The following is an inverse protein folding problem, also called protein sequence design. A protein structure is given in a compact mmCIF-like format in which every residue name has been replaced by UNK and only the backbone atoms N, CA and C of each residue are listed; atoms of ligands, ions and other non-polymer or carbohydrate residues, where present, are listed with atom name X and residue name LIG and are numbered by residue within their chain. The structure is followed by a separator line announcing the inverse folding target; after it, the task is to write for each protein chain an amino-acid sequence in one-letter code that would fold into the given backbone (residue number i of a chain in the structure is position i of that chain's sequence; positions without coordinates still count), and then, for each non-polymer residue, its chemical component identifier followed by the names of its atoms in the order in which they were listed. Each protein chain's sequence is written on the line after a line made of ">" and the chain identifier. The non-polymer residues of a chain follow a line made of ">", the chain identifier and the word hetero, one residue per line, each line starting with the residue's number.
data_IF_943610134968
#
_entry.id   IF_943610134968
#
_cell.length_a   1.000
_cell.length_b   1.000
_cell.length_c   1.000
_cell.angle_alpha   90.00
_cell.angle_beta   90.00
_cell.angle_gamma   90.00
#
_symmetry.space_group_name_H-M   'P 1'
#
loop_
_entity.id
_entity.type
_entity.pdbx_description
1 polymer ?
#
# COMPACT_ATOMS: atom_id res chain seq x y z
N UNK A 1 -19.70 27.79 35.89
CA UNK A 1 -19.58 28.88 35.73
C UNK A 1 -20.19 30.06 36.60
N UNK A 2 -21.62 30.08 36.78
CA UNK A 2 -22.48 31.09 36.96
C UNK A 2 -22.69 30.70 38.57
N UNK A 3 -22.79 29.39 39.01
CA UNK A 3 -23.05 29.06 40.34
C UNK A 3 -21.38 29.41 41.41
N UNK A 4 -20.19 29.15 40.71
CA UNK A 4 -19.29 29.84 41.26
C UNK A 4 -18.86 30.94 41.33
N UNK A 5 -19.34 32.30 40.32
CA UNK A 5 -19.47 33.22 40.33
C UNK A 5 -20.45 33.92 41.68
N UNK A 6 -21.75 33.16 41.43
CA UNK A 6 -22.65 33.48 42.64
C UNK A 6 -22.23 32.73 44.12
N UNK A 7 -21.10 31.86 44.07
CA UNK A 7 -20.84 31.64 45.74
C UNK A 7 -19.74 32.68 46.05
N UNK A 8 -18.78 33.17 44.67
CA UNK A 8 -17.89 34.00 45.22
C UNK A 8 -18.28 35.23 45.66
N UNK A 9 -19.83 35.79 45.04
CA UNK A 9 -20.61 36.93 44.96
C UNK A 9 -20.75 37.00 46.55
N UNK A 10 -21.58 36.26 46.83
CA UNK A 10 -22.16 35.89 48.25
C UNK A 10 -21.25 35.84 49.67
N UNK A 11 -19.82 35.52 48.74
CA UNK A 11 -18.76 35.67 49.85
C UNK A 11 -18.61 37.11 50.29
N UNK A 12 -18.17 37.99 49.09
CA UNK A 12 -17.93 39.16 49.25
C UNK A 12 -18.76 39.95 50.19
N UNK A 13 -20.14 39.65 49.75
CA UNK A 13 -21.55 41.12 50.28
C UNK A 13 -22.02 40.56 51.24
N UNK A 14 -22.38 40.82 52.38
CA UNK A 14 -22.90 40.97 53.34
C UNK A 14 -24.52 40.79 52.80
N UNK A 15 -25.35 39.54 52.06
CA UNK A 15 -26.75 39.29 51.69
C UNK A 15 -28.20 39.61 53.06
N UNK A 16 -28.14 40.36 53.87
CA UNK A 16 -28.83 40.19 54.99
C UNK A 16 -30.16 40.83 54.32
N UNK A 17 -30.50 41.49 53.17
CA UNK A 17 -31.81 42.28 52.74
C UNK A 17 -32.20 41.42 51.42
N UNK A 18 -31.65 40.71 50.62
CA UNK A 18 -31.87 40.11 49.22
C UNK A 18 -32.90 39.33 49.61
N UNK A 19 -33.66 39.80 48.57
CA UNK A 19 -35.00 38.35 48.56
C UNK A 19 -34.75 36.92 48.21
N UNK A 20 -34.46 36.40 48.56
CA UNK A 20 -34.39 34.23 48.32
C UNK A 20 -34.94 34.19 47.03
N UNK A 21 -35.73 34.60 46.56
CA UNK A 21 -36.95 34.43 45.45
C UNK A 21 -35.96 35.49 44.31
N UNK A 22 -35.46 36.21 44.12
CA UNK A 22 -34.83 36.60 43.11
C UNK A 22 -33.56 35.42 43.02
N UNK A 23 -32.81 35.53 43.36
CA UNK A 23 -32.15 33.64 43.05
C UNK A 23 -32.40 32.72 42.43
N UNK A 24 -34.16 32.24 42.87
CA UNK A 24 -34.77 31.60 42.73
C UNK A 24 -34.94 31.66 41.11
N UNK A 25 -35.12 32.49 41.24
CA UNK A 25 -35.87 33.09 39.77
C UNK A 25 -34.65 33.05 38.89
N UNK A 26 -34.09 33.62 38.95
CA UNK A 26 -32.17 34.04 37.90
C UNK A 26 -31.92 32.73 37.73
N UNK A 27 -32.04 31.17 38.53
CA UNK A 27 -31.67 30.05 38.40
C UNK A 27 -32.56 29.54 36.67
N UNK A 28 -33.86 29.94 37.07
CA UNK A 28 -34.64 29.50 36.40
C UNK A 28 -34.97 29.81 34.97
N UNK A 29 -34.29 31.25 34.86
CA UNK A 29 -34.38 32.08 33.69
C UNK A 29 -32.71 31.67 32.67
N UNK A 30 -31.99 31.35 33.85
CA UNK A 30 -30.57 30.60 33.08
C UNK A 30 -30.78 29.41 32.56
N UNK A 31 -30.95 28.33 33.40
CA UNK A 31 -31.33 27.39 32.70
C UNK A 31 -32.45 27.33 31.77
N UNK A 32 -33.62 27.80 31.86
CA UNK A 32 -34.25 27.89 30.60
C UNK A 32 -33.55 28.13 29.62
N UNK A 33 -32.51 29.59 29.78
CA UNK A 33 -32.08 30.42 28.24
C UNK A 33 -31.17 29.67 27.54
N UNK A 34 -30.64 28.32 28.84
CA UNK A 34 -28.88 27.70 28.57
C UNK A 34 -29.47 25.73 27.70
N UNK A 35 -31.06 25.92 28.03
CA UNK A 35 -32.27 24.47 27.58
C UNK A 35 -32.20 24.96 26.29
N UNK A 36 -33.06 26.38 25.94
CA UNK A 36 -33.48 26.78 24.59
C UNK A 36 -32.08 26.86 23.54
N UNK A 37 -31.02 27.75 24.44
CA UNK A 37 -29.91 27.89 23.03
C UNK A 37 -29.39 26.59 22.56
N UNK A 38 -29.15 25.49 23.63
CA UNK A 38 -29.00 24.24 23.03
C UNK A 38 -30.01 23.64 22.09
N UNK A 39 -31.33 23.95 22.49
CA UNK A 39 -31.96 23.24 21.71
C UNK A 39 -31.81 24.11 20.08
N UNK A 40 -32.46 25.12 20.28
CA UNK A 40 -32.10 25.92 18.45
C UNK A 40 -31.16 25.27 17.89
N UNK A 41 -29.76 25.55 18.74
CA UNK A 41 -28.67 25.09 17.99
C UNK A 41 -28.73 23.73 17.64
N UNK A 42 -29.21 22.62 17.81
CA UNK A 42 -29.76 21.42 17.99
C UNK A 42 -30.43 21.39 16.44
N UNK A 43 -31.95 22.66 16.62
CA UNK A 43 -32.62 22.17 15.56
C UNK A 43 -32.13 23.18 14.70
N UNK A 44 -30.87 24.12 14.94
CA UNK A 44 -30.33 24.69 13.21
C UNK A 44 -29.75 23.91 12.66
N UNK A 45 -28.80 22.85 12.84
CA UNK A 45 -28.27 21.81 12.80
C UNK A 45 -29.18 20.69 11.88
N UNK A 46 -29.96 20.06 12.73
CA UNK A 46 -31.36 19.07 12.48
C UNK A 46 -31.66 19.67 10.99
N UNK A 47 -32.49 20.77 10.68
CA UNK A 47 -32.98 21.87 9.92
C UNK A 47 -32.14 21.74 8.76
N UNK A 48 -30.85 22.13 8.60
CA UNK A 48 -29.71 22.42 8.29
C UNK A 48 -29.27 20.65 6.98
N UNK A 49 -29.52 20.02 7.55
CA UNK A 49 -29.02 19.20 7.03
C UNK A 49 -30.20 18.20 6.08
N UNK A 50 -31.49 18.65 6.55
CA UNK A 50 -32.70 18.02 6.29
C UNK A 50 -32.94 19.20 4.78
N UNK A 51 -32.91 20.02 4.46
CA UNK A 51 -33.37 21.17 3.75
C UNK A 51 -32.54 21.57 2.60
N UNK A 52 -31.81 20.65 1.99
CA UNK A 52 -30.53 20.42 0.82
C UNK A 52 -31.77 20.21 -0.16
N UNK A 53 -32.01 21.15 -1.05
CA UNK A 53 -32.81 21.38 -2.46
C UNK A 53 -32.32 19.95 -2.92
N UNK A 54 -33.25 19.29 -3.44
CA UNK A 54 -33.10 17.82 -4.51
C UNK A 54 -33.03 18.21 -5.69
N UNK A 55 -31.76 18.90 -6.05
CA UNK A 55 -31.22 19.26 -7.50
C UNK A 55 -31.25 17.78 -8.18
N UNK A 56 -32.23 17.75 -8.77
CA UNK A 56 -32.45 16.62 -9.88
C UNK A 56 -31.59 16.57 -11.04
N UNK A 57 -30.67 15.80 -10.90
CA UNK A 57 -29.49 15.03 -11.79
C UNK A 57 -29.84 14.05 -11.21
N UNK A 58 -30.23 12.90 -12.21
CA UNK A 58 -30.46 11.67 -12.07
C UNK A 58 -29.46 10.73 -12.82
N UNK A 59 -28.11 11.31 -11.99
CA UNK A 59 -27.31 9.85 -11.89
C UNK A 59 -27.59 9.16 -10.30
N UNK A 60 -27.78 8.02 -10.67
CA UNK A 60 -28.10 7.02 -9.88
C UNK A 60 -27.30 6.93 -8.17
N UNK A 61 -27.43 7.39 -7.09
CA UNK A 61 -26.82 7.50 -6.08
C UNK A 61 -26.74 5.88 -5.63
N UNK A 62 -25.84 5.00 -5.55
CA UNK A 62 -24.74 4.18 -5.31
C UNK A 62 -24.90 4.10 -3.65
N UNK A 63 -26.05 3.07 -3.11
CA UNK A 63 -25.93 2.51 -1.90
C UNK A 63 -24.83 1.89 -1.49
N UNK A 64 -24.32 2.50 -0.08
CA UNK A 64 -22.89 1.40 0.33
C UNK A 64 -23.53 1.27 1.91
N UNK A 65 -23.00 -0.14 1.82
CA UNK A 65 -22.44 -0.72 3.48
C UNK A 65 -21.28 -0.62 3.84
N UNK A 66 -21.02 -0.18 5.58
CA UNK A 66 -19.71 -0.17 5.60
C UNK A 66 -19.69 -0.37 7.19
N UNK A 67 -18.21 -1.87 6.91
CA UNK A 67 -18.14 -2.64 7.44
C UNK A 67 -17.03 -1.92 8.51
N UNK A 68 -17.31 -1.79 9.80
CA UNK A 68 -16.37 -1.17 10.57
C UNK A 68 -17.05 0.23 10.84
N UNK A 69 -16.91 0.74 12.65
CA UNK A 69 -18.11 1.32 13.33
C UNK A 69 -16.57 1.92 14.06
N UNK A 70 -15.72 2.62 13.66
CA UNK A 70 -14.76 3.64 14.02
C UNK A 70 -13.97 4.76 13.84
N UNK A 71 -13.14 5.08 14.02
CA UNK A 71 -12.86 6.70 13.32
C UNK A 71 -12.84 6.77 12.27
N UNK A 72 -11.84 5.68 11.52
CA UNK A 72 -11.86 5.62 9.92
C UNK A 72 -13.29 5.31 9.08
N UNK A 73 -14.27 4.73 9.73
CA UNK A 73 -15.86 5.15 9.26
C UNK A 73 -16.58 6.22 9.09
N UNK A 74 -16.07 7.08 10.30
CA UNK A 74 -16.26 8.25 10.93
C UNK A 74 -16.11 9.43 9.85
N UNK A 75 -14.75 9.26 9.59
CA UNK A 75 -13.75 10.12 8.28
C UNK A 75 -14.63 9.62 7.30
N UNK A 76 -14.74 8.92 6.55
CA UNK A 76 -15.75 8.46 5.40
C UNK A 76 -16.81 8.83 5.61
N UNK A 77 -18.01 9.11 6.35
CA UNK A 77 -19.16 9.23 6.71
C UNK A 77 -19.26 10.30 6.73
N UNK A 78 -18.10 11.19 7.22
CA UNK A 78 -18.03 12.88 7.00
C UNK A 78 -18.04 13.58 5.48
N UNK A 79 -17.10 12.86 4.96
CA UNK A 79 -16.88 13.00 3.59
C UNK A 79 -17.78 13.00 2.60
N UNK A 80 -18.77 11.87 2.46
CA UNK A 80 -19.93 11.35 1.94
C UNK A 80 -20.88 12.58 2.24
N UNK A 81 -21.32 13.20 3.60
CA UNK A 81 -22.10 14.08 3.98
C UNK A 81 -21.59 15.15 3.56
N UNK A 82 -20.65 15.74 3.92
CA UNK A 82 -19.71 17.32 3.04
C UNK A 82 -19.34 17.16 1.84
N UNK A 83 -19.72 16.28 0.48
CA UNK A 83 -19.60 16.15 -0.50
C UNK A 83 -20.15 15.47 -1.51
N UNK A 84 -21.70 15.84 -1.51
CA UNK A 84 -22.92 15.32 -2.46
C UNK A 84 -22.84 14.84 -3.27
N UNK A 85 -21.51 15.61 -4.30
CA UNK A 85 -21.24 15.21 -5.66
C UNK A 85 -20.61 13.47 -5.75
N UNK A 86 -20.48 12.84 -4.35
CA UNK A 86 -19.63 11.65 -4.80
C UNK A 86 -20.88 10.31 -5.14
N UNK A 87 -22.26 10.86 -5.05
CA UNK A 87 -23.03 10.55 -5.55
C UNK A 87 -23.32 8.81 -4.57
N UNK A 88 -23.06 8.93 -3.66
CA UNK A 88 -23.16 7.85 -2.50
C UNK A 88 -24.18 7.68 -1.73
N UNK A 89 -24.46 6.92 -0.95
CA UNK A 89 -25.68 6.58 0.04
C UNK A 89 -25.53 5.67 1.38
N UNK A 90 -25.09 6.14 2.35
CA UNK A 90 -24.63 5.36 3.44
C UNK A 90 -26.12 4.82 3.99
N UNK A 91 -26.63 3.67 3.69
CA UNK A 91 -27.64 2.81 4.59
C UNK A 91 -27.35 2.40 5.73
N UNK A 92 -25.85 1.78 6.14
CA UNK A 92 -25.75 1.22 7.67
C UNK A 92 -24.20 1.18 7.59
N UNK A 93 -24.19 0.66 9.29
CA UNK A 93 -22.99 0.13 9.49
C UNK A 93 -23.23 -1.20 9.97
N UNK A 94 -21.93 -2.05 10.03
CA UNK A 94 -21.57 -2.81 10.90
C UNK A 94 -20.73 -3.74 11.33
N UNK A 95 -20.59 -3.95 12.38
CA UNK A 95 -19.12 -3.93 13.49
C UNK A 95 -19.16 -4.78 14.70
N UNK A 96 -18.66 -5.83 14.92
CA UNK A 96 -18.48 -6.74 15.61
C UNK A 96 -18.63 -6.12 17.34
N UNK A 97 -18.47 -5.24 17.68
CA UNK A 97 -18.18 -4.54 18.74
C UNK A 97 -20.05 -4.54 19.18
N UNK A 98 -20.17 -5.02 20.15
CA UNK A 98 -21.61 -5.75 20.68
C UNK A 98 -22.18 -4.11 21.27
N UNK A 99 -21.14 -3.05 21.98
CA UNK A 99 -21.33 -1.70 22.55
C UNK A 99 -21.25 -0.58 21.20
N UNK A 100 -21.66 -0.84 20.72
CA UNK A 100 -21.71 0.12 19.31
C UNK A 100 -23.04 -0.31 18.56
N UNK A 101 -23.56 -1.53 18.35
CA UNK A 101 -24.43 -2.05 17.94
C UNK A 101 -25.99 -1.52 18.37
N UNK A 102 -26.21 -0.82 17.19
CA UNK A 102 -27.91 -0.21 17.70
C UNK A 102 -27.58 1.59 17.85
N UNK A 103 -26.29 1.96 18.34
CA UNK A 103 -25.84 3.22 18.12
C UNK A 103 -25.72 3.47 16.42
N UNK A 104 -25.88 4.72 16.82
CA UNK A 104 -25.26 5.88 15.36
C UNK A 104 -24.23 6.87 15.51
N UNK A 105 -23.73 6.58 13.85
CA UNK A 105 -22.75 7.61 13.62
C UNK A 105 -23.01 8.99 12.86
N UNK A 106 -23.71 10.02 12.77
CA UNK A 106 -23.66 10.87 12.10
C UNK A 106 -25.20 10.84 11.92
N UNK A 107 -25.76 9.73 12.61
CA UNK A 107 -27.62 10.07 12.16
C UNK A 107 -27.52 8.99 11.15
N UNK A 108 -26.53 7.67 10.45
CA UNK A 108 -26.23 6.73 9.92
C UNK A 108 -26.75 5.01 11.50
N UNK A 109 -27.36 4.23 11.33
CA UNK A 109 -27.41 2.87 12.44
C UNK A 109 -26.37 2.30 12.00
N UNK A 110 -25.66 1.76 13.22
CA UNK A 110 -25.16 0.01 13.38
C UNK A 110 -25.76 -0.55 13.54
N UNK A 111 -26.33 -1.11 12.37
CA UNK A 111 -27.55 -2.70 12.37
C UNK A 111 -26.61 -3.92 13.15
N UNK A 112 -26.11 -4.41 13.03
CA UNK A 112 -25.47 -5.49 14.32
C UNK A 112 -23.86 -5.99 13.62
N UNK A 113 -23.70 -7.58 13.88
CA UNK A 113 -22.40 -8.12 13.90
C UNK A 113 -21.75 -7.90 12.04
N UNK A 114 -21.06 -8.21 11.65
CA UNK A 114 -20.43 -8.34 10.43
C UNK A 114 -21.16 -9.34 9.99
N UNK A 115 -21.41 -10.66 10.57
CA UNK A 115 -22.19 -11.90 10.26
C UNK A 115 -23.22 -11.80 9.96
N UNK A 116 -24.19 -11.06 10.45
CA UNK A 116 -25.60 -10.49 9.93
C UNK A 116 -25.99 -9.66 8.99
N UNK A 117 -24.70 -9.10 7.97
CA UNK A 117 -24.72 -8.99 6.75
C UNK A 117 -25.40 -9.19 5.78
N UNK A 118 -25.43 -11.12 5.73
CA UNK A 118 -25.94 -11.91 4.99
C UNK A 118 -27.63 -12.10 4.86
N UNK A 119 -28.10 -11.25 6.12
CA UNK A 119 -29.42 -11.70 6.57
C UNK A 119 -29.88 -10.09 5.91
N UNK A 120 -29.43 -9.09 5.67
CA UNK A 120 -29.45 -7.66 5.43
C UNK A 120 -30.75 -7.27 4.37
N UNK A 121 -32.13 -7.27 4.91
CA UNK A 121 -33.01 -7.04 4.13
C UNK A 121 -33.12 -5.44 2.69
N UNK A 122 -32.35 -5.08 3.60
CA UNK A 122 -32.06 -3.60 2.71
C UNK A 122 -31.33 -3.48 1.47
N UNK A 123 -31.98 -3.26 0.33
CA UNK A 123 -31.11 -3.01 -1.05
C UNK A 123 -29.68 -2.08 -0.59
N UNK A 124 -28.54 -2.65 -1.19
CA UNK A 124 -27.27 -2.03 -1.75
C UNK A 124 -26.49 -2.45 -2.76
N UNK A 125 -25.35 -1.73 -2.82
CA UNK A 125 -25.34 -1.77 -4.52
C UNK A 125 -23.30 -2.04 -4.28
N UNK A 126 -22.77 -1.71 -2.96
CA UNK A 126 -21.05 -1.85 -3.10
C UNK A 126 -20.76 -1.94 -0.93
N UNK A 127 -20.34 -2.76 -0.72
CA UNK A 127 -19.79 -2.75 0.52
C UNK A 127 -18.33 -2.24 0.63
N UNK A 128 -18.27 -1.19 1.73
CA UNK A 128 -16.54 -0.96 1.80
C UNK A 128 -16.34 -1.51 3.46
N UNK A 129 -15.50 -2.17 3.58
CA UNK A 129 -14.61 -2.49 4.57
C UNK A 129 -13.65 -1.42 5.18
N UNK A 130 -14.08 -0.43 6.50
CA UNK A 130 -13.30 0.36 6.70
C UNK A 130 -12.66 -0.06 8.53
N UNK A 131 -11.86 -1.02 8.33
CA UNK A 131 -10.84 -1.47 9.74
C UNK A 131 -9.46 -1.56 8.94
N UNK A 132 -8.95 -0.54 8.68
CA UNK A 132 -7.61 -0.28 8.93
C UNK A 132 -6.56 -1.32 9.94
N UNK A 133 -6.88 -1.30 10.97
CA UNK A 133 -6.24 -2.84 12.10
C UNK A 133 -7.28 -3.78 11.90
N UNK A 134 -7.41 -4.02 11.19
CA UNK A 134 -7.81 -5.47 11.31
C UNK A 134 -6.61 -6.11 11.11
N UNK A 135 -6.81 -7.23 11.60
CA UNK A 135 -6.22 -8.57 11.66
C UNK A 135 -6.09 -9.53 10.52
N UNK A 136 -5.10 -9.59 10.00
CA UNK A 136 -5.05 -10.39 8.21
C UNK A 136 -6.07 -11.81 8.81
N UNK A 137 -6.65 -12.26 10.25
CA UNK A 137 -7.48 -13.30 10.57
C UNK A 137 -8.65 -12.72 10.19
N UNK A 138 -9.09 -11.87 10.68
CA UNK A 138 -10.44 -10.77 11.10
C UNK A 138 -10.69 -10.27 9.40
N UNK A 139 -9.32 -10.26 8.60
CA UNK A 139 -9.55 -10.03 7.34
C UNK A 139 -10.20 -10.29 6.03
N UNK A 140 -9.60 -11.90 6.46
CA UNK A 140 -9.87 -13.05 5.73
C UNK A 140 -11.13 -13.20 5.93
N UNK A 141 -11.85 -13.55 7.18
CA UNK A 141 -13.28 -13.43 8.00
C UNK A 141 -14.44 -12.85 6.94
N UNK A 142 -13.89 -11.07 7.45
CA UNK A 142 -14.60 -9.94 6.38
C UNK A 142 -15.03 -10.46 4.88
N UNK A 143 -14.00 -10.55 4.54
CA UNK A 143 -13.66 -10.78 2.99
C UNK A 143 -14.68 -12.04 2.47
N UNK A 144 -14.57 -13.33 3.47
CA UNK A 144 -15.40 -14.60 3.43
C UNK A 144 -16.96 -13.88 2.95
N UNK A 145 -17.61 -13.30 3.91
CA UNK A 145 -18.90 -12.41 4.89
C UNK A 145 -19.15 -12.07 3.16
N UNK A 146 -18.15 -10.76 2.85
CA UNK A 146 -18.87 -10.05 1.63
C UNK A 146 -18.67 -11.05 0.71
N UNK A 147 -17.43 -11.56 -0.04
CA UNK A 147 -17.67 -12.65 -1.09
C UNK A 147 -19.38 -13.01 -0.57
N UNK A 148 -19.84 -13.76 0.49
CA UNK A 148 -21.41 -14.43 0.12
C UNK A 148 -22.59 -13.58 -0.30
N UNK A 149 -22.26 -12.33 -0.61
CA UNK A 149 -23.20 -11.80 -0.45
C UNK A 149 -23.40 -11.38 -2.31
N UNK A 150 -22.03 -12.05 -2.69
CA UNK A 150 -22.16 -11.23 -4.35
C UNK A 150 -22.26 -10.14 -4.58
N UNK A 151 -21.80 -8.54 -3.77
CA UNK A 151 -21.75 -7.74 -4.33
C UNK A 151 -20.32 -7.08 -4.10
N UNK A 152 -20.08 -6.28 -4.94
CA UNK A 152 -18.76 -5.37 -5.14
C UNK A 152 -18.43 -5.35 -4.06
N UNK A 153 -16.95 -5.51 -3.33
CA UNK A 153 -16.43 -4.79 -1.87
C UNK A 153 -15.43 -4.44 -2.39
N UNK A 154 -15.27 -3.45 -1.25
CA UNK A 154 -13.48 -2.34 -1.40
C UNK A 154 -13.03 -2.20 0.12
N UNK A 155 -11.96 -2.14 0.07
CA UNK A 155 -10.87 -1.61 1.70
C UNK A 155 -10.47 -0.42 1.40
N UNK A 156 -10.28 0.23 2.88
CA UNK A 156 -9.51 1.26 3.14
C UNK A 156 -7.97 1.08 3.26
N UNK A 157 -6.61 0.85 2.94
CA UNK A 157 -5.53 0.70 3.39
C UNK A 157 -5.57 0.68 4.40
N UNK A 158 -4.16 0.01 4.84
CA UNK A 158 -3.61 0.20 6.35
C UNK A 158 -2.64 1.21 7.04
N UNK A 159 -2.86 1.33 7.75
CA UNK A 159 -2.59 2.53 8.44
C UNK A 159 -0.81 2.47 8.48
N UNK A 160 -0.21 1.61 8.02
CA UNK A 160 1.07 1.95 7.47
C UNK A 160 1.13 1.71 5.86
N UNK A 161 -0.02 1.77 5.39
CA UNK A 161 0.47 2.20 3.76
C UNK A 161 -0.56 3.96 3.67
N UNK A 162 -1.21 4.95 4.75
CA UNK A 162 -1.81 5.95 5.20
C UNK A 162 -0.30 6.83 5.23
N UNK A 163 0.10 7.30 4.08
CA UNK A 163 1.20 8.03 4.01
C UNK A 163 1.12 9.21 5.74
N UNK A 164 0.05 10.02 5.03
CA UNK A 164 -0.96 11.20 6.17
C UNK A 164 -1.43 10.77 7.79
N UNK A 165 -1.62 9.26 7.76
CA UNK A 165 -2.41 8.70 8.52
C UNK A 165 -4.29 9.04 7.80
N UNK A 166 -4.71 9.51 7.28
CA UNK A 166 -5.75 10.66 6.77
C UNK A 166 -6.42 9.91 5.97
N UNK A 167 -7.37 9.05 6.12
CA UNK A 167 -8.32 7.73 5.67
C UNK A 167 -9.65 8.51 4.73
N UNK A 168 -9.59 8.32 3.51
CA UNK A 168 -10.55 9.26 2.93
C UNK A 168 -10.69 8.28 1.88
N UNK A 169 -12.05 8.75 1.22
CA UNK A 169 -12.63 7.82 -0.09
C UNK A 169 -12.22 7.36 -1.17
N UNK A 170 -11.25 8.77 -1.17
CA UNK A 170 -10.07 8.53 -2.67
C UNK A 170 -9.14 7.25 -2.32
N UNK A 171 -8.73 6.86 -0.97
CA UNK A 171 -7.54 5.90 -0.56
C UNK A 171 -8.52 4.14 -0.52
N UNK A 172 -9.89 4.81 -1.10
CA UNK A 172 -10.28 3.05 -1.22
C UNK A 172 -10.30 2.58 -2.23
N UNK A 173 -9.87 1.21 -2.31
CA UNK A 173 -9.32 0.51 -3.19
C UNK A 173 -9.77 -0.79 -3.48
N UNK A 174 -9.72 -2.18 -4.03
CA UNK A 174 -10.08 -3.38 -4.21
C UNK A 174 -9.36 -3.82 -3.26
N UNK A 175 -9.83 -4.79 -2.63
CA UNK A 175 -8.75 -5.78 -1.66
C UNK A 175 -7.86 -6.69 -2.30
N UNK A 176 -6.94 -6.64 -1.93
CA UNK A 176 -5.27 -7.70 -2.83
C UNK A 176 -5.17 -8.42 -2.07
N UNK A 177 -4.59 -8.75 -2.88
CA UNK A 177 -3.87 -10.35 -2.19
C UNK A 177 -3.23 -10.53 -1.00
N UNK A 178 -2.29 -9.01 -0.90
CA UNK A 178 -1.47 -8.78 0.41
C UNK A 178 -2.47 -8.68 1.67
N UNK A 179 -3.77 -7.95 1.51
CA UNK A 179 -4.45 -7.08 2.94
C UNK A 179 -4.86 -9.27 3.46
N UNK A 180 -5.09 -10.40 2.54
CA UNK A 180 -5.59 -11.95 2.69
C UNK A 180 -4.27 -12.48 3.44
N UNK A 181 -2.69 -11.97 2.82
CA UNK A 181 -2.07 -13.29 3.18
C UNK A 181 -1.28 -12.99 4.60
N UNK A 182 -1.39 -11.72 5.15
CA UNK A 182 -0.96 -12.01 6.74
C UNK A 182 0.51 -12.05 7.17
N UNK A 183 1.04 -11.39 6.05
CA UNK A 183 2.67 -11.15 6.33
C UNK A 183 2.77 -9.97 6.95
N UNK A 184 3.32 -9.55 8.19
CA UNK A 184 4.07 -7.71 8.72
C UNK A 184 5.43 -7.45 7.85
N UNK A 185 4.47 -6.37 7.00
CA UNK A 185 5.84 -5.43 6.24
C UNK A 185 7.02 -5.33 7.49
N UNK A 186 8.53 -5.99 6.67
CA UNK A 186 9.39 -5.84 7.52
C UNK A 186 10.34 -4.57 7.52
N UNK A 187 10.21 -3.89 8.65
CA UNK A 187 10.81 -2.90 8.90
C UNK A 187 12.12 -2.75 8.48
N UNK A 188 12.34 -2.12 7.60
CA UNK A 188 13.64 -1.75 7.22
C UNK A 188 14.61 -0.75 7.97
N UNK A 189 15.81 -1.09 8.74
CA UNK A 189 16.50 -0.33 9.26
C UNK A 189 17.50 0.73 8.58
N UNK A 190 16.38 1.30 8.44
CA UNK A 190 17.27 3.17 7.67
C UNK A 190 18.43 3.27 7.98
N UNK A 191 18.80 3.17 9.47
CA UNK A 191 19.98 3.79 9.23
C UNK A 191 21.53 2.62 9.21
N UNK A 192 21.26 1.26 9.24
CA UNK A 192 21.95 0.15 8.65
C UNK A 192 22.42 0.08 7.12
N UNK A 193 20.84 1.05 6.18
CA UNK A 193 21.19 0.47 5.15
C UNK A 193 21.78 1.76 4.12
N UNK A 194 21.31 2.88 4.54
CA UNK A 194 21.62 4.53 4.37
C UNK A 194 23.46 4.68 4.76
N UNK A 195 24.07 3.71 5.57
CA UNK A 195 25.62 3.84 5.49
C UNK A 195 26.25 3.07 3.66
N UNK A 196 25.52 2.68 3.28
CA UNK A 196 25.84 1.58 2.17
C UNK A 196 25.21 1.83 0.99
N UNK A 197 24.06 3.33 1.03
CA UNK A 197 23.62 4.27 -0.27
C UNK A 197 24.08 5.78 0.16
N UNK A 198 23.48 5.75 1.27
CA UNK A 198 23.89 7.81 1.46
C UNK A 198 25.23 7.96 0.34
N UNK A 199 24.83 9.27 -0.21
CA UNK A 199 25.81 9.81 -0.83
C UNK A 199 26.81 8.81 -2.15
N UNK A 200 26.40 7.53 -2.43
CA UNK A 200 27.36 6.41 -3.54
C UNK A 200 26.08 6.68 -4.67
N UNK A 201 27.57 6.11 -5.66
CA UNK A 201 26.92 6.03 -6.97
C UNK A 201 26.00 4.49 -7.09
N UNK A 202 24.87 4.24 -7.71
CA UNK A 202 24.38 3.26 -7.33
C UNK A 202 23.61 2.52 -8.39
N UNK A 203 23.95 1.64 -9.45
CA UNK A 203 23.93 0.87 -10.31
C UNK A 203 22.55 -0.29 -10.18
N UNK A 204 21.76 0.42 -10.97
CA UNK A 204 20.44 -1.05 -11.21
C UNK A 204 20.21 -1.57 -12.22
N UNK A 205 20.81 -2.69 -12.40
CA UNK A 205 20.24 -3.42 -13.49
C UNK A 205 19.16 -3.95 -13.81
N UNK A 206 18.06 -4.18 -15.01
CA UNK A 206 16.78 -4.39 -15.27
C UNK A 206 16.04 -3.42 -14.52
N UNK A 207 16.40 -2.37 -14.36
CA UNK A 207 15.63 -0.94 -13.40
C UNK A 207 14.14 -0.83 -13.91
N UNK A 208 14.05 -1.31 -15.18
CA UNK A 208 12.37 -1.24 -15.21
C UNK A 208 11.52 -2.41 -14.38
N UNK A 209 12.30 -3.47 -14.51
CA UNK A 209 11.62 -5.25 -13.85
C UNK A 209 10.75 -4.82 -12.58
N UNK A 210 10.08 -5.47 -12.04
CA UNK A 210 9.03 -5.61 -11.03
C UNK A 210 10.13 -5.59 -9.53
N UNK A 211 11.24 -6.20 -9.92
CA UNK A 211 12.54 -6.06 -8.67
C UNK A 211 12.75 -4.95 -9.03
N UNK A 212 13.97 -4.64 -9.83
CA UNK A 212 14.66 -3.42 -10.09
C UNK A 212 13.96 -1.81 -9.93
N UNK A 213 12.47 -2.24 -10.32
CA UNK A 213 11.99 -0.91 -9.95
C UNK A 213 12.03 -0.71 -8.83
N UNK A 214 11.69 -1.62 -7.68
CA UNK A 214 11.27 -1.32 -6.46
C UNK A 214 12.74 -1.14 -5.62
N UNK A 215 13.87 -1.94 -6.11
CA UNK A 215 14.55 -1.19 -5.56
C UNK A 215 15.46 0.06 -6.04
N UNK A 216 15.11 0.57 -7.30
CA UNK A 216 14.92 2.09 -7.92
C UNK A 216 14.09 3.10 -7.04
N UNK A 217 13.08 2.65 -6.18
CA UNK A 217 12.10 3.40 -5.63
C UNK A 217 12.88 3.23 -3.74
N UNK A 218 13.27 2.17 -3.27
CA UNK A 218 13.96 2.20 -2.24
C UNK A 218 14.98 3.00 -2.40
N UNK A 219 15.99 2.78 -3.19
CA UNK A 219 17.32 3.40 -3.27
C UNK A 219 17.35 5.20 -3.31
N UNK A 220 16.06 5.49 -3.84
CA UNK A 220 15.75 6.59 -3.80
C UNK A 220 15.99 7.51 -2.33
N UNK A 221 14.70 6.90 -1.52
CA UNK A 221 14.62 7.19 0.04
C UNK A 221 16.05 7.48 0.53
N UNK A 222 17.44 7.05 -0.01
CA UNK A 222 18.56 7.06 0.58
C UNK A 222 19.56 7.93 0.38
N UNK A 223 18.66 9.04 -0.25
CA UNK A 223 19.79 9.82 -0.96
C UNK A 223 21.25 9.44 -1.90
N UNK A 224 20.96 8.63 -2.53
CA UNK A 224 22.50 8.27 -3.36
C UNK A 224 22.70 9.67 -4.10
N UNK A 225 24.04 9.68 -4.22
CA UNK A 225 24.88 10.98 -4.98
C UNK A 225 24.38 10.47 -6.49
N UNK A 226 24.54 9.29 -7.36
CA UNK A 226 23.70 9.34 -8.56
C UNK A 226 23.04 7.79 -8.43
N UNK A 227 22.19 7.81 -9.17
CA UNK A 227 21.27 6.58 -9.52
C UNK A 227 21.29 5.93 -11.18
N UNK A 228 21.80 5.05 -11.47
CA UNK A 228 22.06 4.97 -12.85
C UNK A 228 20.82 3.56 -13.10
N UNK A 229 20.18 3.86 -13.57
CA UNK A 229 19.17 3.28 -14.48
C UNK A 229 19.22 2.33 -15.82
N UNK A 230 19.89 0.56 -15.47
CA UNK A 230 20.24 0.20 -16.66
C UNK A 230 19.30 -0.94 -17.04
N UNK A 231 18.73 -0.43 -18.58
CA UNK A 231 17.44 -1.80 -18.70
C UNK A 231 17.75 -1.89 -20.10
N UNK A 232 17.53 -3.32 -20.61
CA UNK A 232 17.22 -3.59 -22.38
C UNK A 232 16.06 -2.90 -23.18
N UNK A 233 14.92 -2.83 -21.77
CA UNK A 233 13.37 -2.84 -22.68
C UNK A 233 13.59 -1.12 -22.62
N UNK A 234 13.22 -0.52 -23.66
CA UNK A 234 12.98 1.10 -23.26
C UNK A 234 11.59 0.93 -22.85
N UNK A 235 10.73 0.32 -23.19
CA UNK A 235 9.03 0.56 -22.36
C UNK A 235 9.44 1.08 -20.75
N UNK A 236 10.17 -0.50 -20.49
CA UNK A 236 10.29 -0.57 -18.71
C UNK A 236 11.28 0.38 -18.76
N UNK A 237 12.29 1.08 -18.90
CA UNK A 237 13.39 1.85 -18.57
C UNK A 237 12.44 3.41 -18.57
N UNK A 238 11.98 3.65 -19.85
CA UNK A 238 11.00 4.77 -19.53
C UNK A 238 10.01 4.72 -18.60
N UNK A 239 9.01 3.86 -18.30
CA UNK A 239 8.58 4.32 -16.86
C UNK A 239 8.96 4.26 -15.88
N UNK A 240 10.12 3.93 -15.32
CA UNK A 240 10.68 3.88 -14.10
C UNK A 240 11.92 5.57 -13.87
N UNK A 241 11.76 6.02 -15.66
CA UNK A 241 12.45 7.49 -15.27
C UNK A 241 11.09 7.94 -15.15
N UNK A 242 10.15 8.18 -15.39
CA UNK A 242 8.78 8.98 -15.49
C UNK A 242 8.61 9.22 -14.22
N UNK A 243 8.57 7.85 -13.15
CA UNK A 243 8.63 7.87 -12.01
C UNK A 243 9.69 8.57 -10.98
N UNK A 244 10.46 8.35 -11.50
CA UNK A 244 11.95 9.38 -10.52
C UNK A 244 11.89 10.55 -10.76
N UNK A 245 11.36 11.51 -12.38
CA UNK A 245 11.11 12.39 -12.61
C UNK A 245 10.21 13.27 -11.74
N UNK A 246 8.96 12.55 -11.31
CA UNK A 246 7.89 13.02 -10.50
C UNK A 246 7.85 12.78 -9.64
N UNK A 247 9.08 12.38 -8.96
CA UNK A 247 9.21 11.76 -7.51
C UNK A 247 9.16 13.31 -6.21
N UNK A 248 8.65 13.64 -5.63
CA UNK A 248 8.71 14.00 -4.12
C UNK A 248 10.04 14.63 -3.55
N UNK A 249 11.15 13.17 -4.04
CA UNK A 249 12.00 13.29 -3.66
C UNK A 249 13.44 13.85 -5.00
N UNK A 250 13.88 14.74 -5.71
CA UNK A 250 14.74 14.81 -6.70
C UNK A 250 15.74 14.37 -6.43
N UNK A 251 16.37 13.17 -7.25
CA UNK A 251 17.80 13.18 -6.79
C UNK A 251 18.44 13.08 -8.43
N UNK A 252 19.57 13.05 -8.39
CA UNK A 252 20.32 12.49 -9.61
C UNK A 252 20.21 11.58 -9.85
N UNK A 253 19.74 10.95 -11.51
CA UNK A 253 19.72 9.78 -11.65
C UNK A 253 19.94 9.99 -13.63
N UNK A 254 20.60 8.83 -13.87
CA UNK A 254 21.01 8.60 -15.09
C UNK A 254 20.54 7.24 -15.76
N UNK A 255 19.23 7.44 -16.90
CA UNK A 255 19.27 6.27 -17.80
C UNK A 255 19.54 5.99 -19.07
N UNK A 256 19.95 4.49 -18.99
CA UNK A 256 20.60 3.79 -19.88
C UNK A 256 20.21 2.71 -20.33
N UNK A 257 19.62 3.18 -21.59
CA UNK A 257 19.39 1.82 -22.78
C UNK A 257 20.11 0.48 -22.95
N UNK A 258 19.92 -0.61 -22.97
CA UNK A 258 21.34 -1.46 -22.96
C UNK A 258 21.24 -2.92 -22.35
N UNK A 259 21.84 -3.74 -23.31
CA UNK A 259 22.08 -5.02 -22.55
C UNK A 259 23.10 -5.47 -21.82
N UNK A 260 23.39 -6.31 -20.88
CA UNK A 260 24.00 -6.74 -20.11
C UNK A 260 24.80 -7.67 -20.65
N UNK A 261 24.91 -8.27 -21.77
CA UNK A 261 25.51 -8.93 -22.73
C UNK A 261 26.77 -7.81 -23.65
N UNK A 262 26.21 -6.57 -23.62
CA UNK A 262 26.93 -5.79 -24.77
C UNK A 262 28.24 -5.82 -23.31
N UNK A 263 29.22 -6.60 -23.37
CA UNK A 263 30.75 -5.68 -22.36
C UNK A 263 31.48 -4.53 -23.16
N UNK A 264 31.05 -4.00 -23.82
CA UNK A 264 32.20 -2.73 -24.54
C UNK A 264 30.61 -1.87 -24.16
N UNK A 265 30.09 -1.50 -24.01
CA UNK A 265 28.72 -0.80 -23.06
C UNK A 265 28.77 -0.58 -21.89
N UNK A 266 29.02 -2.09 -21.24
CA UNK A 266 29.17 -2.23 -19.49
C UNK A 266 30.28 -1.25 -19.40
N UNK A 267 31.54 -1.71 -19.94
CA UNK A 267 33.04 -0.67 -19.77
C UNK A 267 32.93 0.79 -19.86
N UNK A 268 31.88 1.12 -20.77
CA UNK A 268 31.89 2.35 -21.19
C UNK A 268 31.56 2.81 -19.77
N UNK A 269 30.03 2.33 -19.27
CA UNK A 269 29.27 3.28 -18.55
C UNK A 269 30.10 3.24 -17.03
N UNK A 270 31.24 2.03 -17.04
CA UNK A 270 31.78 1.32 -15.17
C UNK A 270 32.81 2.52 -15.56
N UNK A 271 33.00 3.40 -16.80
CA UNK A 271 34.14 3.67 -16.76
C UNK A 271 33.76 5.27 -16.27
N UNK A 272 32.19 5.90 -17.21
CA UNK A 272 31.83 6.91 -16.82
C UNK A 272 31.32 7.59 -15.57
N UNK A 273 30.57 6.67 -15.34
CA UNK A 273 29.77 6.83 -14.24
C UNK A 273 30.59 6.27 -12.63
N UNK A 274 31.72 5.25 -12.43
CA UNK A 274 32.13 4.59 -11.63
C UNK A 274 31.13 4.32 -10.28
N UNK A 275 30.13 3.31 -10.62
CA UNK A 275 29.33 3.08 -9.41
C UNK A 275 29.69 2.10 -8.59
N UNK A 276 29.23 2.51 -7.26
CA UNK A 276 30.03 2.60 -6.15
C UNK A 276 29.35 0.56 -5.45
N UNK A 277 28.18 1.13 -5.83
CA UNK A 277 27.21 0.09 -5.38
C UNK A 277 26.19 -0.29 -6.45
N UNK A 278 25.99 -1.53 -6.92
CA UNK A 278 25.46 -3.00 -8.11
C UNK A 278 25.00 -3.71 -7.66
N UNK A 279 23.66 -3.38 -8.10
CA UNK A 279 22.17 -3.75 -7.71
C UNK A 279 22.18 -4.70 -9.04
N UNK A 280 22.16 -6.11 -9.14
CA UNK A 280 22.14 -7.00 -10.63
C UNK A 280 20.54 -7.59 -10.60
N UNK A 281 19.57 -7.24 -10.65
CA UNK A 281 18.25 -7.52 -11.33
C UNK A 281 18.20 -8.05 -12.75
N UNK A 282 18.56 -7.66 -13.20
CA UNK A 282 18.86 -8.03 -15.01
C UNK A 282 18.80 -9.51 -15.21
N UNK A 283 17.74 -10.15 -15.42
CA UNK A 283 17.40 -11.50 -15.79
C UNK A 283 16.32 -12.37 -16.30
N UNK A 284 16.27 -13.04 -17.13
CA UNK A 284 15.41 -14.19 -17.77
C UNK A 284 14.77 -14.90 -16.76
N UNK A 285 13.57 -15.18 -16.64
CA UNK A 285 13.30 -15.77 -15.43
C UNK A 285 11.44 -16.84 -15.49
N UNK A 286 11.41 -16.47 -16.52
CA UNK A 286 9.94 -17.42 -16.91
C UNK A 286 10.47 -18.95 -17.29
N UNK A 287 10.32 -19.68 -16.75
CA UNK A 287 10.78 -21.14 -16.75
C UNK A 287 10.11 -21.87 -18.22
N UNK A 288 8.71 -21.56 -18.29
CA UNK A 288 8.75 -22.18 -19.57
C UNK A 288 9.02 -21.51 -21.40
N UNK A 289 9.56 -20.14 -21.23
CA UNK A 289 10.21 -19.64 -22.15
C UNK A 289 11.71 -20.11 -22.27
N UNK A 290 12.31 -20.23 -20.94
CA UNK A 290 13.97 -20.65 -20.93
C UNK A 290 14.06 -22.19 -21.22
N UNK A 291 12.95 -22.85 -21.09
CA UNK A 291 13.08 -24.69 -21.48
C UNK A 291 13.04 -24.34 -23.33
N UNK A 292 12.46 -23.31 -23.57
CA UNK A 292 12.22 -23.01 -25.21
C UNK A 292 13.58 -22.89 -25.98
N UNK A 293 13.86 -21.99 -25.09
CA UNK A 293 15.07 -20.50 -25.78
C UNK A 293 16.41 -20.88 -24.37
N UNK A 294 17.07 -21.78 -24.26
CA UNK A 294 18.18 -21.96 -23.45
C UNK A 294 19.31 -21.61 -23.35
N UNK A 295 20.03 -21.07 -24.90
CA UNK A 295 20.96 -20.08 -25.00
C UNK A 295 20.73 -18.42 -24.52
N UNK A 296 19.35 -17.92 -24.74
CA UNK A 296 18.81 -16.65 -24.06
C UNK A 296 19.36 -16.80 -22.92
N UNK A 297 18.85 -17.79 -22.26
CA UNK A 297 19.32 -18.22 -20.23
C UNK A 297 20.51 -18.23 -20.10
N UNK A 298 21.59 -19.05 -20.46
CA UNK A 298 22.68 -19.18 -20.90
C UNK A 298 23.50 -17.67 -21.24
N UNK A 299 23.32 -16.64 -22.05
CA UNK A 299 23.68 -15.32 -22.68
C UNK A 299 23.22 -13.98 -21.68
N UNK A 300 22.61 -14.39 -21.21
CA UNK A 300 21.73 -13.29 -20.13
C UNK A 300 22.10 -13.49 -18.70
N UNK A 301 21.64 -14.83 -18.59
CA UNK A 301 21.72 -15.35 -16.67
C UNK A 301 23.29 -15.58 -16.64
N UNK A 302 24.01 -15.94 -17.34
CA UNK A 302 25.52 -16.34 -16.78
C UNK A 302 26.39 -15.29 -17.67
N UNK A 303 26.25 -15.63 -18.96
CA UNK A 303 27.28 -14.28 -19.90
C UNK A 303 27.26 -12.65 -19.26
N UNK A 304 26.34 -12.56 -19.41
CA UNK A 304 25.59 -11.31 -18.73
C UNK A 304 25.67 -10.69 -17.29
N UNK A 305 25.87 -11.55 -16.28
CA UNK A 305 26.17 -11.43 -15.03
C UNK A 305 27.80 -11.41 -14.83
N UNK A 306 28.55 -12.65 -16.17
CA UNK A 306 30.01 -12.66 -16.08
C UNK A 306 30.52 -11.46 -16.23
N UNK A 307 29.99 -10.52 -17.37
CA UNK A 307 30.28 -9.08 -18.18
C UNK A 307 30.25 -7.81 -16.65
N UNK A 308 29.02 -7.83 -15.96
CA UNK A 308 28.97 -7.45 -14.93
C UNK A 308 30.25 -7.35 -13.77
N UNK A 309 30.67 -9.05 -13.31
CA UNK A 309 31.34 -9.35 -12.56
C UNK A 309 33.08 -8.80 -13.23
N UNK A 310 32.84 -9.13 -14.20
CA UNK A 310 34.35 -8.17 -15.07
C UNK A 310 34.41 -6.83 -14.81
N UNK A 311 33.33 -5.40 -15.21
CA UNK A 311 33.25 -4.31 -15.28
C UNK A 311 33.30 -4.14 -13.85
N UNK A 312 32.76 -4.90 -12.58
CA UNK A 312 32.77 -4.53 -11.17
C UNK A 312 33.90 -4.26 -10.52
N UNK A 313 35.15 -5.57 -10.97
CA UNK A 313 36.71 -5.83 -10.81
C UNK A 313 37.62 -4.56 -11.68
N UNK A 314 37.29 -4.38 -12.78
CA UNK A 314 38.03 -3.45 -13.41
C UNK A 314 37.88 -1.94 -12.98
N UNK A 315 36.54 -1.54 -12.27
CA UNK A 315 36.18 -0.07 -11.94
C UNK A 315 36.33 -0.16 -10.37
N UNK A 316 36.36 -0.96 -9.92
CA UNK A 316 36.84 -1.23 -8.21
C UNK A 316 35.78 -0.86 -7.43
N UNK A 317 34.07 -1.65 -7.89
CA UNK A 317 33.16 -1.36 -7.30
C UNK A 317 33.45 -2.00 -5.45
N UNK A 318 32.78 -1.42 -4.65
CA UNK A 318 32.83 -1.34 -3.35
C UNK A 318 32.02 -2.62 -2.96
N UNK A 319 30.18 -2.44 -3.36
CA UNK A 319 29.48 -3.90 -3.54
C UNK A 319 28.72 -4.16 -4.91
N UNK A 320 28.60 -5.53 -5.03
CA UNK A 320 27.89 -6.20 -5.57
C UNK A 320 26.84 -7.23 -5.37
N UNK A 321 25.50 -6.98 -6.19
CA UNK A 321 24.44 -7.33 -5.03
C UNK A 321 23.52 -8.22 -6.36
N UNK A 322 23.67 -9.71 -6.13
CA UNK A 322 22.91 -10.34 -7.18
C UNK A 322 21.58 -10.73 -6.38
N UNK A 323 20.73 -10.39 -7.64
CA UNK A 323 18.93 -10.63 -7.18
C UNK A 323 18.92 -12.24 -7.39
N UNK A 324 18.79 -13.18 -6.99
CA UNK A 324 18.41 -14.69 -7.33
C UNK A 324 17.03 -15.60 -6.87
N UNK A 325 17.13 -16.46 -6.71
CA UNK A 325 16.06 -16.81 -6.47
C UNK A 325 15.97 -18.19 -5.89
N UNK A 326 14.83 -18.86 -5.07
CA UNK A 326 14.63 -19.94 -4.83
C UNK A 326 15.17 -21.60 -5.26
N UNK A 327 14.63 -21.07 -6.76
CA UNK A 327 14.71 -22.02 -7.71
C UNK A 327 16.21 -22.30 -8.22
N UNK A 328 17.05 -21.76 -7.93
CA UNK A 328 18.71 -21.64 -7.97
C UNK A 328 19.23 -23.00 -6.77
N UNK A 329 18.37 -22.83 -5.80
CA UNK A 329 18.41 -24.58 -4.64
C UNK A 329 17.97 -25.37 -5.15
N UNK A 330 18.54 -26.66 -5.63
CA UNK A 330 18.50 -28.05 -6.38
C UNK A 330 17.85 -27.95 -7.54
N UNK A 331 18.65 -26.95 -8.66
CA UNK A 331 17.45 -26.54 -9.65
C UNK A 331 16.99 -28.18 -10.84
N UNK A 332 16.05 -27.77 -10.63
CA UNK A 332 15.20 -28.71 -11.52
C UNK A 332 14.95 -28.49 -13.25
N UNK A 333 15.51 -26.95 -13.44
CA UNK A 333 15.37 -26.36 -14.35
C UNK A 333 15.88 -25.38 -15.48
N UNK A 334 16.14 -24.98 -16.40
CA UNK A 334 16.92 -24.30 -17.14
C UNK A 334 17.45 -22.79 -16.36
N UNK A 335 16.25 -22.43 -16.15
CA UNK A 335 16.30 -20.90 -15.21
C UNK A 335 17.02 -21.29 -14.03
N UNK A 336 16.29 -21.87 -13.68
CA UNK A 336 16.95 -22.45 -11.87
C UNK A 336 18.66 -22.85 -12.21
N UNK A 337 19.02 -23.50 -12.97
CA UNK A 337 20.26 -23.73 -13.25
C UNK A 337 21.46 -22.47 -13.52
N UNK A 338 20.78 -21.40 -14.77
CA UNK A 338 21.43 -20.52 -14.91
C UNK A 338 22.05 -19.46 -13.59
N UNK A 339 20.94 -19.39 -12.88
CA UNK A 339 21.03 -18.65 -11.82
C UNK A 339 21.87 -19.21 -10.57
N UNK A 340 21.67 -20.33 -10.54
CA UNK A 340 22.92 -21.41 -9.50
C UNK A 340 24.29 -20.97 -10.00
N UNK A 341 24.78 -21.11 -11.21
CA UNK A 341 25.75 -20.93 -12.13
C UNK A 341 26.06 -19.18 -11.64
N UNK A 342 25.37 -18.24 -12.03
CA UNK A 342 25.48 -16.87 -11.55
C UNK A 342 25.79 -16.74 -10.07
N UNK A 343 25.28 -17.47 -9.37
CA UNK A 343 25.69 -17.30 -7.44
C UNK A 343 27.33 -18.37 -7.33
N UNK A 344 27.08 -19.16 -8.33
CA UNK A 344 28.54 -19.77 -8.26
C UNK A 344 29.37 -18.82 -8.90
N UNK A 345 29.23 -18.11 -9.46
CA UNK A 345 30.35 -17.00 -9.87
C UNK A 345 30.59 -16.07 -9.08
N UNK A 346 29.89 -15.74 -8.64
CA UNK A 346 29.95 -14.86 -7.10
C UNK A 346 30.34 -15.43 -6.14
N UNK A 347 30.35 -16.79 -5.64
CA UNK A 347 30.91 -17.15 -4.87
C UNK A 347 32.15 -17.73 -4.96
N UNK A 348 32.89 -17.85 -6.49
CA UNK A 348 34.12 -18.00 -6.76
C UNK A 348 34.88 -16.90 -6.47
N UNK A 349 34.23 -15.74 -7.22
CA UNK A 349 34.70 -13.71 -7.47
C UNK A 349 35.27 -13.92 -5.63
N UNK A 350 34.18 -14.02 -4.91
CA UNK A 350 34.30 -13.31 -3.61
C UNK A 350 35.75 -13.63 -2.61
N UNK A 351 35.90 -14.73 -3.01
CA UNK A 351 37.17 -15.55 -2.25
C UNK A 351 38.61 -14.70 -2.28
N UNK A 352 38.67 -14.06 -3.66
CA UNK A 352 39.96 -13.56 -4.20
C UNK A 352 39.93 -11.68 -4.47
N UNK A 353 38.88 -11.41 -4.22
CA UNK A 353 38.17 -9.87 -4.42
C UNK A 353 38.30 -8.85 -3.80
N UNK A 354 38.71 -7.61 -3.74
CA UNK A 354 38.35 -6.36 -2.97
C UNK A 354 37.00 -6.22 -3.54
N UNK A 355 35.96 -6.40 -3.94
CA UNK A 355 34.53 -6.19 -3.98
C UNK A 355 33.77 -7.04 -3.30
N UNK A 356 33.03 -6.64 -2.86
CA UNK A 356 31.67 -7.27 -1.44
C UNK A 356 31.18 -8.34 -2.40
N UNK A 357 30.92 -9.45 -2.52
CA UNK A 357 29.45 -9.85 -3.52
C UNK A 357 29.20 -10.61 -2.45
N UNK A 358 27.45 -10.09 -2.72
CA UNK A 358 26.23 -11.12 -2.47
C UNK A 358 25.61 -11.54 -3.26
N UNK A 359 24.98 -12.39 -2.70
CA UNK A 359 23.51 -13.01 -3.85
C UNK A 359 22.39 -12.83 -2.38
N UNK A 360 21.72 -12.64 -3.04
CA UNK A 360 19.85 -12.93 -2.03
C UNK A 360 19.07 -13.74 -2.79
N UNK A 361 18.53 -14.54 -2.24
CA UNK A 361 17.21 -15.86 -2.66
C UNK A 361 16.09 -15.07 -2.33
N UNK A 362 15.32 -15.07 -2.77
CA UNK A 362 13.75 -15.09 -2.28
C UNK A 362 12.52 -15.83 -3.27
N UNK A 363 11.69 -15.90 -2.63
CA UNK A 363 10.76 -16.92 -3.35
C UNK A 363 9.60 -16.08 -4.67
N UNK A 364 8.60 -16.38 -5.07
CA UNK A 364 7.48 -15.56 -5.73
C UNK A 364 7.08 -14.30 -5.15
N UNK A 365 7.33 -13.29 -5.64
CA UNK A 365 6.83 -11.79 -5.12
C UNK A 365 5.60 -11.90 -6.09
N UNK A 366 4.67 -11.58 -4.86
CA UNK A 366 2.94 -10.91 -5.40
C UNK A 366 3.06 -9.61 -5.97
N UNK A 367 2.21 -10.22 -7.32
CA UNK A 367 1.83 -8.86 -8.21
C UNK A 367 2.72 -8.75 -9.26
N UNK A 368 4.02 -9.28 -9.22
CA UNK A 368 5.14 -9.36 -10.49
C UNK A 368 4.74 -9.40 -11.44
N UNK A 369 5.00 -8.40 -12.67
CA UNK A 369 5.04 -8.69 -14.18
C UNK A 369 5.06 -10.31 -14.39
N UNK A 370 3.69 -11.04 -15.47
CA UNK A 370 3.98 -11.97 -15.42
C UNK A 370 4.16 -13.34 -14.92
N UNK A 371 3.77 -13.03 -13.27
CA UNK A 371 3.25 -14.16 -12.37
C UNK A 371 2.31 -15.00 -12.51
N UNK A 372 2.33 -15.82 -11.49
CA UNK A 372 0.96 -16.69 -11.71
C UNK A 372 -0.80 -16.26 -11.27
N UNK A 373 -0.20 -15.18 -10.14
CA UNK A 373 -1.57 -14.42 -9.65
C UNK A 373 -2.39 -13.48 -10.95
N UNK A 374 -1.64 -12.23 -11.43
CA UNK A 374 -1.91 -11.62 -12.71
C UNK A 374 -2.79 -12.65 -14.17
N UNK A 375 -1.76 -13.64 -14.14
CA UNK A 375 -2.10 -14.79 -15.13
C UNK A 375 -3.88 -15.21 -14.96
N UNK A 376 -3.47 -15.58 -13.82
CA UNK A 376 -5.15 -16.05 -13.65
C UNK A 376 -5.69 -15.53 -13.25
N UNK A 377 -6.20 -13.94 -12.79
CA UNK A 377 -7.01 -13.22 -12.61
C UNK A 377 -7.47 -12.57 -13.72
N UNK A 378 -6.05 -12.79 -15.19
CA UNK A 378 -6.74 -12.25 -16.27
C UNK A 378 -7.45 -13.12 -17.23
N UNK A 379 -7.07 -14.56 -17.08
CA UNK A 379 -7.97 -15.83 -17.55
C UNK A 379 -9.37 -15.86 -16.75
N UNK A 380 -9.29 -15.85 -15.59
CA UNK A 380 -10.73 -15.47 -15.15
C UNK A 380 -11.53 -14.50 -15.47
N UNK A 381 -11.02 -13.15 -15.76
CA UNK A 381 -11.39 -11.96 -16.95
C UNK A 381 -11.89 -12.57 -18.42
N UNK A 382 -11.43 -12.75 -18.37
CA UNK A 382 -11.62 -13.48 -20.01
C UNK A 382 -12.77 -14.61 -20.31
N UNK A 383 -13.13 -15.54 -18.95
CA UNK A 383 -13.98 -16.39 -18.93
C UNK A 383 -13.35 -17.50 -18.60
N UNK A 384 -12.03 -17.66 -18.28
CA UNK A 384 -11.25 -19.00 -18.16
C UNK A 384 -10.94 -20.07 -19.42
N UNK A 385 -10.46 -21.38 -19.56
CA UNK A 385 -10.51 -21.66 -17.84
C UNK A 385 -8.93 -20.95 -17.00
N UNK A 386 -8.80 -21.37 -16.53
CA UNK A 386 -7.30 -21.56 -15.64
C UNK A 386 -6.36 -22.14 -16.25
N UNK A 387 -5.53 -22.20 -16.78
CA UNK A 387 -4.09 -22.80 -16.51
C UNK A 387 -3.12 -23.43 -15.60
N UNK A 388 -3.63 -24.99 -15.08
CA UNK A 388 -2.56 -24.96 -14.11
C UNK A 388 -1.99 -26.23 -14.61
N UNK A 389 -0.30 -25.65 -14.71
CA UNK A 389 1.23 -26.78 -15.05
C UNK A 389 0.59 -28.33 -13.99
N UNK A 390 0.61 -28.05 -12.91
CA UNK A 390 0.84 -29.10 -11.93
C UNK A 390 0.00 -28.79 -10.55
N UNK A 391 -1.24 -29.64 -10.19
CA UNK A 391 -1.95 -29.45 -9.64
C UNK A 391 -1.17 -29.79 -8.04
N UNK A 392 -0.48 -30.59 -8.23
CA UNK A 392 0.55 -30.51 -6.62
C UNK A 392 1.34 -29.73 -6.68
N UNK A 393 1.85 -28.95 -7.34
CA UNK A 393 2.60 -27.61 -7.41
C UNK A 393 2.46 -26.57 -6.54
N UNK A 394 3.62 -26.43 -5.27
CA UNK A 394 3.56 -25.87 -4.11
C UNK A 394 4.39 -24.74 -5.14
N UNK A 395 3.89 -23.45 -4.31
CA UNK A 395 4.80 -22.15 -4.36
C UNK A 395 4.95 -21.07 -3.20
N UNK A 396 5.97 -20.62 -2.26
CA UNK A 396 6.36 -19.75 -1.36
C UNK A 396 5.63 -18.18 -2.34
N UNK A 397 5.15 -18.05 -1.73
CA UNK A 397 5.05 -16.10 -1.75
C UNK A 397 5.60 -15.41 -0.52
N UNK A 398 6.36 -14.53 -0.95
CA UNK A 398 6.45 -13.84 -0.12
C UNK A 398 5.90 -11.59 -0.41
#
# INVERSE_FOLDING_TARGET
>A
GSLLALSLFALTFEFSEFPKSVLFIDFIICTTFLCLSRATVRLYFSNSVGNKKKFSFQSKMKNIVIIGAGSSSEKIIREVIDNPAMHYNIVGLYDDDQYKIGATIHGIPVLGPIESLTEMTISYDELIICIPTATNEQMRRIVAICKSTNKPYMTVPTLNELMDGKVSLSNVREVSMVDLLGRKEVQLDHSSISKYIYGKRVLVTGAGGSIGSELVRNCMTFDPDLLILFDQSEHNLFKIEKECEGSDHPIAFQSILGDIRDKPLLHRLFSSFKPDVVFHAAAYKHVPMQEKHPWEAVLTNIQGTLNLIDAAEDYSVDRFVLVSTDKAVNPSNIMGATKHIAEKLIHTKSYDSQVNYMAVRFGNVIGSSGSVIPTFQEQIKNGGPITITDPNMQRYFM
#
